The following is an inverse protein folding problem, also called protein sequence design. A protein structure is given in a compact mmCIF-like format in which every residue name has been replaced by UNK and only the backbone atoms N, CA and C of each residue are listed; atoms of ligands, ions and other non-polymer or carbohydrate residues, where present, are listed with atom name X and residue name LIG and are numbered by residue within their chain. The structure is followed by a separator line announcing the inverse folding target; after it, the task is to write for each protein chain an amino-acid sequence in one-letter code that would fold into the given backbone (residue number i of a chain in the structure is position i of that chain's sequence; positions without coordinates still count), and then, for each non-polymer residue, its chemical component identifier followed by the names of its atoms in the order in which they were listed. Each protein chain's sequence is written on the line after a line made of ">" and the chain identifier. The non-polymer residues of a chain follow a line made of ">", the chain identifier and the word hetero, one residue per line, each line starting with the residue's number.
data_IF_579541640080
#
_entry.id   IF_579541640080
#
_cell.length_a   1.000
_cell.length_b   1.000
_cell.length_c   1.000
_cell.angle_alpha   90.00
_cell.angle_beta   90.00
_cell.angle_gamma   90.00
#
_symmetry.space_group_name_H-M   'P 1'
#
loop_
_entity.id
_entity.type
_entity.pdbx_description
1 polymer ?
#
# COMPACT_ATOMS: atom_id res chain seq x y z
N UNK A 1 14.99 -9.12 11.67
CA UNK A 1 15.74 -7.99 11.88
C UNK A 1 16.66 -8.28 12.48
N UNK A 2 17.91 -7.57 12.09
CA UNK A 2 19.69 -7.31 13.10
C UNK A 2 19.07 -6.63 14.24
N UNK A 3 18.84 -7.05 15.35
CA UNK A 3 18.95 -6.73 16.55
C UNK A 3 17.15 -6.23 17.14
N UNK A 4 16.16 -7.19 16.24
CA UNK A 4 14.78 -6.42 16.34
C UNK A 4 13.94 -8.19 17.11
N UNK A 5 14.62 -9.15 17.12
CA UNK A 5 14.45 -10.38 17.13
C UNK A 5 13.63 -10.94 15.91
N UNK A 6 12.59 -11.85 16.28
CA UNK A 6 12.27 -13.03 15.12
C UNK A 6 10.87 -12.29 14.72
N UNK A 7 10.51 -11.84 13.02
CA UNK A 7 9.71 -11.33 12.83
C UNK A 7 8.28 -12.36 12.37
N UNK A 8 7.25 -11.64 13.51
CA UNK A 8 5.93 -12.60 13.58
C UNK A 8 5.53 -12.86 11.65
N UNK A 9 5.14 -14.11 11.89
CA UNK A 9 4.28 -14.74 10.54
C UNK A 9 2.86 -15.50 10.50
N UNK A 10 2.05 -15.32 9.85
CA UNK A 10 0.64 -16.30 9.96
C UNK A 10 0.84 -17.25 8.56
N UNK A 11 1.08 -18.52 9.30
CA UNK A 11 1.12 -19.24 10.31
C UNK A 11 2.45 -18.85 10.68
N UNK A 12 2.60 -19.17 12.20
CA UNK A 12 3.56 -18.59 13.23
C UNK A 12 5.00 -18.69 12.67
N UNK A 13 5.24 -19.37 11.87
CA UNK A 13 7.10 -19.77 11.20
C UNK A 13 7.00 -19.46 10.11
N UNK A 14 8.60 -18.75 9.82
CA UNK A 14 9.63 -18.60 8.54
C UNK A 14 9.73 -19.87 7.92
N UNK A 15 9.37 -20.52 6.88
CA UNK A 15 9.87 -21.81 6.18
C UNK A 15 11.22 -21.77 5.61
N UNK A 16 11.45 -20.75 5.29
CA UNK A 16 13.27 -20.90 4.94
C UNK A 16 13.52 -21.16 4.08
N UNK A 17 12.55 -21.19 3.20
CA UNK A 17 12.12 -21.83 2.09
C UNK A 17 11.70 -20.72 1.14
N UNK A 18 12.82 -21.39 -0.04
CA UNK A 18 12.42 -20.09 -1.01
C UNK A 18 11.24 -19.83 -2.32
N UNK A 19 10.27 -18.86 -1.98
CA UNK A 19 9.02 -18.59 -2.30
C UNK A 19 9.33 -17.55 -3.39
N UNK A 20 8.41 -17.50 -4.62
CA UNK A 20 8.31 -16.59 -5.57
C UNK A 20 7.40 -15.39 -5.11
N UNK A 21 7.90 -14.14 -5.51
CA UNK A 21 7.54 -12.97 -4.85
C UNK A 21 6.09 -12.72 -4.82
N UNK A 22 5.53 -12.62 -5.98
CA UNK A 22 3.84 -12.93 -6.08
C UNK A 22 3.56 -13.66 -5.21
N UNK A 23 3.67 -14.84 -4.95
CA UNK A 23 3.05 -15.90 -3.93
C UNK A 23 3.40 -14.97 -2.41
N UNK A 24 4.37 -14.40 -1.91
CA UNK A 24 4.73 -14.10 -0.77
C UNK A 24 3.88 -12.92 -0.77
N UNK A 25 3.57 -12.11 -1.81
CA UNK A 25 2.84 -10.74 -1.55
C UNK A 25 1.46 -11.60 -1.18
N UNK A 26 0.66 -12.25 -2.22
CA UNK A 26 -0.41 -12.65 -2.13
C UNK A 26 -0.92 -13.64 -0.66
N UNK A 27 0.27 -14.19 -0.22
CA UNK A 27 -0.28 -14.44 1.09
C UNK A 27 -0.04 -14.13 1.77
N UNK A 28 0.71 -12.47 1.70
CA UNK A 28 0.92 -11.21 2.96
C UNK A 28 2.24 -12.35 3.77
N UNK A 29 3.48 -12.29 3.61
CA UNK A 29 4.25 -13.25 4.08
C UNK A 29 5.05 -12.19 4.55
N UNK A 30 5.46 -11.94 6.32
CA UNK A 30 5.93 -10.91 6.99
C UNK A 30 7.37 -10.96 6.48
N UNK A 31 7.75 -12.37 6.87
CA UNK A 31 9.11 -12.67 6.90
C UNK A 31 9.94 -12.48 5.31
N UNK A 32 9.48 -12.35 4.13
CA UNK A 32 9.63 -12.18 3.04
C UNK A 32 9.69 -10.62 3.08
N UNK A 33 8.45 -9.49 3.28
CA UNK A 33 8.60 -8.69 3.40
C UNK A 33 10.11 -7.84 3.89
N UNK A 34 10.44 -8.42 5.26
CA UNK A 34 11.56 -8.43 6.33
C UNK A 34 12.80 -8.62 5.23
N UNK A 35 12.59 -9.79 4.82
CA UNK A 35 14.15 -10.05 3.85
C UNK A 35 14.14 -9.24 2.73
N UNK A 36 13.57 -8.70 2.02
CA UNK A 36 13.43 -7.43 0.68
C UNK A 36 14.07 -6.26 1.93
N UNK A 37 13.66 -5.93 2.47
CA UNK A 37 13.90 -4.54 3.25
C UNK A 37 15.27 -4.89 3.42
N UNK A 38 16.07 -5.61 3.72
CA UNK A 38 17.33 -6.15 4.31
C UNK A 38 18.19 -5.82 2.88
N UNK A 39 17.39 -6.47 1.86
CA UNK A 39 17.95 -6.52 0.68
C UNK A 39 18.31 -5.16 -0.16
N UNK A 40 17.22 -4.10 0.03
CA UNK A 40 17.54 -2.69 -0.57
C UNK A 40 18.98 -2.49 0.03
N UNK A 41 19.77 -2.31 0.57
CA UNK A 41 20.13 -2.02 1.08
C UNK A 41 21.89 -2.74 1.85
N UNK A 42 21.24 -4.05 2.05
CA UNK A 42 22.49 -4.73 3.42
C UNK A 42 22.21 -4.62 4.43
N UNK A 43 21.61 -3.47 5.08
CA UNK A 43 21.13 -3.00 6.44
C UNK A 43 19.76 -2.98 6.80
N UNK A 44 19.08 -3.16 7.52
CA UNK A 44 17.94 -3.39 7.43
C UNK A 44 17.17 -1.42 8.17
N UNK A 45 18.60 -0.59 8.73
CA UNK A 45 18.24 0.33 9.81
C UNK A 45 18.21 1.69 8.15
N UNK A 46 19.19 1.35 7.36
CA UNK A 46 19.89 2.05 6.24
C UNK A 46 18.40 1.88 5.47
N UNK A 47 18.11 0.98 5.06
CA UNK A 47 17.03 0.15 4.08
C UNK A 47 15.98 1.48 4.74
N UNK A 48 15.66 1.65 5.80
CA UNK A 48 14.18 2.27 6.29
C UNK A 48 14.05 3.23 6.23
N UNK A 49 15.17 4.21 6.42
CA UNK A 49 15.55 5.69 6.08
C UNK A 49 15.55 5.64 4.61
N UNK A 50 16.07 4.86 3.41
CA UNK A 50 15.62 5.28 2.44
C UNK A 50 14.12 4.76 2.15
N UNK A 51 13.50 3.63 2.67
CA UNK A 51 11.81 3.41 2.57
C UNK A 51 11.46 4.50 2.80
N UNK A 52 11.61 5.51 3.95
CA UNK A 52 10.77 6.52 4.71
C UNK A 52 11.07 7.59 3.51
N UNK A 53 12.13 7.81 3.00
CA UNK A 53 12.31 8.95 2.15
C UNK A 53 11.71 8.88 0.71
N UNK A 54 11.28 7.33 0.29
CA UNK A 54 10.43 6.93 -0.58
C UNK A 54 9.15 7.34 -0.40
N UNK A 55 8.48 7.00 0.09
CA UNK A 55 7.26 7.21 1.00
C UNK A 55 6.66 9.08 1.22
N UNK A 56 7.63 9.87 1.57
CA UNK A 56 7.61 11.18 1.33
C UNK A 56 7.50 11.75 -0.47
N UNK A 57 7.83 10.77 -1.14
CA UNK A 57 8.02 10.74 -2.75
C UNK A 57 6.54 10.58 -3.33
N UNK A 58 5.81 9.51 -2.26
CA UNK A 58 4.74 9.27 -2.51
C UNK A 58 3.42 9.99 -1.78
N UNK A 59 3.65 11.34 -1.52
CA UNK A 59 2.96 12.65 -0.72
C UNK A 59 2.58 11.41 0.80
N UNK A 60 3.52 10.66 1.07
CA UNK A 60 2.76 10.74 2.67
C UNK A 60 3.69 11.83 3.59
N UNK A 61 2.99 12.56 4.68
CA UNK A 61 3.45 13.52 5.13
C UNK A 61 3.46 13.13 6.56
N UNK A 62 2.32 11.98 6.77
CA UNK A 62 2.75 11.45 8.52
C UNK A 62 4.40 11.30 9.09
N UNK A 63 4.67 11.85 10.23
CA UNK A 63 5.65 11.44 10.82
C UNK A 63 5.90 10.35 11.05
N UNK A 64 7.05 9.78 9.80
CA UNK A 64 7.39 7.86 9.81
C UNK A 64 8.95 8.04 10.56
N UNK A 65 8.89 6.87 11.22
CA UNK A 65 10.22 7.05 11.79
C UNK A 65 11.17 5.68 11.30
N UNK A 66 12.43 6.03 11.18
CA UNK A 66 13.05 4.90 10.13
C UNK A 66 13.08 3.48 10.80
N UNK A 67 12.44 2.94 11.60
CA UNK A 67 12.67 1.81 11.87
C UNK A 67 12.33 0.70 10.89
N UNK A 68 13.55 -1.04 11.13
CA UNK A 68 12.90 -1.85 9.98
C UNK A 68 11.79 -2.60 10.43
N UNK A 69 11.00 -2.08 11.25
CA UNK A 69 9.70 -2.80 11.47
C UNK A 69 8.43 -2.14 10.54
N UNK A 70 9.05 -0.74 9.86
CA UNK A 70 8.07 -0.46 8.89
C UNK A 70 7.80 -0.91 7.76
N UNK A 71 9.03 -2.39 7.26
CA UNK A 71 8.37 -3.12 6.68
C UNK A 71 7.43 -4.17 6.50
N UNK A 72 6.99 -4.10 8.30
CA UNK A 72 5.56 -5.03 8.06
C UNK A 72 4.33 -3.37 8.30
N UNK A 73 4.19 -2.97 8.08
CA UNK A 73 3.25 -1.40 8.41
C UNK A 73 3.15 -1.47 9.80
N UNK A 74 4.39 -1.50 10.70
CA UNK A 74 4.32 -0.79 11.86
C UNK A 74 4.52 0.88 11.58
N UNK A 75 3.72 1.55 11.11
CA UNK A 75 2.98 3.04 11.13
C UNK A 75 2.23 3.91 10.98
N UNK A 76 1.92 4.99 11.57
CA UNK A 76 0.24 5.31 11.61
C UNK A 76 0.63 6.50 10.33
N UNK A 77 -0.63 5.53 9.39
CA UNK A 77 -0.83 6.61 8.54
C UNK A 77 -2.31 6.92 8.34
N UNK A 78 -2.61 8.14 7.55
CA UNK A 78 -4.16 7.66 7.42
C UNK A 78 -4.46 7.13 6.30
N UNK A 79 -5.94 7.02 5.83
CA UNK A 79 -6.56 6.08 4.61
C UNK A 79 -6.22 6.85 3.82
N UNK A 80 -6.50 8.62 3.75
CA UNK A 80 -6.65 9.65 2.98
C UNK A 80 -4.73 9.49 2.01
N UNK A 81 -3.98 9.39 2.79
CA UNK A 81 -2.57 9.49 2.42
C UNK A 81 -1.86 7.76 1.92
N UNK A 82 -2.92 7.20 2.15
CA UNK A 82 -2.38 5.82 1.94
C UNK A 82 -3.41 5.56 0.21
N UNK A 83 -4.41 6.17 0.15
CA UNK A 83 -5.11 6.07 -0.67
C UNK A 83 -4.20 7.05 -1.97
N UNK A 84 -3.85 8.00 -1.60
CA UNK A 84 -3.03 8.58 -2.37
C UNK A 84 -1.56 8.54 -3.23
N UNK A 85 -0.93 7.58 -2.28
CA UNK A 85 0.18 6.71 -2.44
C UNK A 85 -0.26 5.63 -3.36
N UNK A 86 -1.08 4.79 -3.20
CA UNK A 86 -2.18 3.66 -4.13
C UNK A 86 -2.12 4.00 -5.27
N UNK A 87 -2.24 5.67 -5.79
CA UNK A 87 -2.38 6.12 -7.09
C UNK A 87 -1.09 5.64 -8.15
N UNK A 88 -0.28 5.61 -7.92
CA UNK A 88 1.13 4.71 -8.53
C UNK A 88 0.72 3.95 -9.11
N UNK A 89 -0.30 2.83 -8.70
CA UNK A 89 -0.41 1.77 -9.32
C UNK A 89 -1.04 1.88 -10.49
N UNK A 90 -2.87 2.47 -10.68
CA UNK A 90 -3.26 2.60 -11.40
C UNK A 90 -2.91 3.12 -12.48
N UNK A 91 -2.08 4.69 -12.16
CA UNK A 91 -1.63 5.24 -12.79
C UNK A 91 -0.39 5.32 -13.46
N UNK A 92 0.08 4.10 -13.80
CA UNK A 92 1.17 3.68 -14.45
C UNK A 92 2.35 4.21 -13.96
N UNK A 93 2.76 4.17 -12.57
CA UNK A 93 4.04 4.77 -12.36
C UNK A 93 3.84 6.46 -11.83
N UNK A 94 2.37 7.06 -11.89
CA UNK A 94 2.12 8.23 -11.34
C UNK A 94 1.52 8.03 -10.18
N UNK A 95 1.99 8.58 -9.23
CA UNK A 95 1.29 9.24 -7.99
C UNK A 95 0.40 10.92 -8.15
N UNK A 96 -1.30 10.65 -8.20
CA UNK A 96 -1.94 11.49 -7.91
C UNK A 96 -2.06 12.53 -6.76
N UNK A 97 -2.34 13.74 -6.38
CA UNK A 97 -2.48 14.76 -5.76
C UNK A 97 -4.19 14.70 -5.50
N UNK A 98 -4.76 13.93 -4.53
CA UNK A 98 -6.20 14.63 -4.49
C UNK A 98 -6.62 15.54 -4.35
N UNK A 99 -7.60 16.19 -4.73
CA UNK A 99 -8.67 17.43 -5.20
C UNK A 99 -9.68 17.00 -5.07
N UNK A 100 -10.73 18.05 -4.26
CA UNK A 100 -11.90 18.19 -4.38
C UNK A 100 -12.90 19.12 -4.95
N UNK A 101 -11.98 20.57 -5.50
CA UNK A 101 -12.60 21.16 -5.87
C UNK A 101 -12.15 21.52 -7.46
N UNK A 102 -12.92 21.34 -8.79
CA UNK A 102 -12.13 21.03 -10.31
C UNK A 102 -12.50 22.64 -10.49
N UNK A 103 -13.48 23.21 -10.49
CA UNK A 103 -13.77 24.56 -10.74
C UNK A 103 -14.45 25.71 -9.74
N UNK A 104 -14.35 26.67 -9.78
CA UNK A 104 -14.87 28.16 -9.13
C UNK A 104 -15.59 28.50 -10.03
N UNK A 105 -17.47 28.93 -10.38
CA UNK A 105 -17.65 29.44 -10.62
C UNK A 105 -18.83 30.89 -10.33
N UNK A 106 -18.62 31.63 -11.02
CA UNK A 106 -20.29 33.06 -10.54
C UNK A 106 -20.96 32.90 -10.76
N UNK A 107 -21.90 33.51 -10.33
CA UNK A 107 -23.32 33.29 -10.46
C UNK A 107 -24.20 33.39 -11.88
N UNK A 108 -23.22 33.63 -12.91
CA UNK A 108 -23.31 33.86 -14.39
C UNK A 108 -23.25 32.62 -14.90
N UNK A 109 -22.10 31.53 -14.47
CA UNK A 109 -21.40 30.80 -15.09
C UNK A 109 -20.16 31.04 -15.95
N UNK A 110 -19.72 32.06 -15.37
CA UNK A 110 -17.93 32.21 -15.84
C UNK A 110 -17.25 31.90 -14.98
N UNK A 111 -16.26 30.95 -15.55
CA UNK A 111 -15.20 30.13 -14.75
C UNK A 111 -14.45 31.27 -13.98
N UNK A 112 -14.44 31.43 -12.88
CA UNK A 112 -13.34 32.14 -11.82
C UNK A 112 -11.86 31.50 -11.95
N UNK A 113 -11.81 30.23 -11.33
CA UNK A 113 -10.84 29.05 -11.00
C UNK A 113 -11.24 27.76 -11.73
N UNK A 114 -9.80 27.45 -12.65
CA UNK A 114 -9.86 25.77 -12.44
C UNK A 114 -9.01 25.07 -12.18
N UNK A 115 -9.17 24.36 -11.43
CA UNK A 115 -7.96 23.00 -10.97
C UNK A 115 -7.59 21.80 -11.80
N UNK A 116 -6.47 20.94 -12.33
CA UNK A 116 -6.28 19.72 -12.32
C UNK A 116 -5.30 19.03 -11.59
N UNK A 117 -5.71 17.85 -11.84
CA UNK A 117 -5.03 17.07 -11.16
C UNK A 117 -3.25 17.14 -11.45
N UNK A 118 -2.97 17.17 -10.13
CA UNK A 118 -1.00 16.84 -9.67
C UNK A 118 -0.39 15.87 -9.97
N UNK A 119 0.15 15.39 -10.88
CA UNK A 119 0.43 13.70 -10.57
C UNK A 119 2.36 14.15 -10.92
N UNK A 120 3.00 13.01 -10.49
CA UNK A 120 4.27 13.53 -10.12
C UNK A 120 4.89 11.91 -10.13
N UNK A 121 5.58 11.60 -11.42
CA UNK A 121 6.45 10.09 -11.34
C UNK A 121 7.09 9.70 -10.36
N UNK A 122 6.50 8.36 -9.36
CA UNK A 122 7.43 7.82 -8.79
C UNK A 122 8.11 6.22 -8.61
N UNK A 123 7.75 5.76 -9.35
CA UNK A 123 8.11 4.64 -9.96
C UNK A 123 8.17 4.43 -11.93
N UNK A 124 8.64 3.25 -12.60
CA UNK A 124 8.50 3.13 -13.89
C UNK A 124 6.96 2.29 -13.90
N UNK A 125 7.16 2.30 -14.85
CA UNK A 125 5.85 1.83 -15.82
C UNK A 125 5.52 0.50 -15.26
N UNK A 126 6.73 -0.23 -15.75
CA UNK A 126 6.90 -1.38 -15.99
C UNK A 126 6.96 -2.15 -14.40
N UNK A 127 7.51 -1.38 -13.67
CA UNK A 127 7.67 -1.66 -11.75
C UNK A 127 6.10 -1.61 -11.63
N UNK A 128 5.26 -0.54 -11.62
CA UNK A 128 3.84 -0.52 -11.70
C UNK A 128 3.22 -1.55 -11.89
N UNK A 129 2.43 -1.93 -13.02
CA UNK A 129 2.93 -3.02 -13.91
C UNK A 129 2.62 -4.24 -13.28
N UNK A 130 4.15 -5.08 -13.28
CA UNK A 130 3.98 -5.76 -11.92
C UNK A 130 3.81 -5.95 -10.98
N UNK A 131 3.79 -4.83 -9.86
CA UNK A 131 3.02 -5.02 -8.69
C UNK A 131 1.50 -5.37 -8.78
N UNK A 132 1.34 -4.50 -9.85
CA UNK A 132 -0.43 -4.59 -9.79
C UNK A 132 -0.47 -5.93 -10.58
N UNK A 133 -0.26 -6.62 -10.96
CA UNK A 133 -0.27 -8.64 -11.51
C UNK A 133 -0.10 -9.25 -10.04
N UNK A 134 1.13 -8.67 -9.19
CA UNK A 134 1.23 -9.60 -8.33
C UNK A 134 -0.04 -9.40 -7.13
N UNK A 135 -0.35 -7.94 -6.97
CA UNK A 135 -1.64 -7.73 -6.94
C UNK A 135 -2.56 -8.53 -6.92
N UNK A 136 -3.05 -8.33 -8.17
CA UNK A 136 -3.77 -9.49 -8.76
C UNK A 136 -4.02 -10.67 -7.99
N UNK A 137 -2.87 -11.51 -7.94
CA UNK A 137 -3.04 -12.97 -6.99
C UNK A 137 -3.13 -12.52 -5.69
N UNK A 138 -3.47 -11.44 -5.03
CA UNK A 138 -3.43 -11.08 -3.31
C UNK A 138 -5.47 -11.67 -3.79
N UNK A 139 -5.95 -11.13 -4.89
CA UNK A 139 -7.80 -11.32 -4.94
C UNK A 139 -7.64 -12.95 -5.25
N UNK A 140 -6.97 -13.36 -6.44
CA UNK A 140 -7.76 -14.49 -6.97
C UNK A 140 -7.34 -15.28 -6.13
N UNK A 141 -6.13 -15.30 -5.50
CA UNK A 141 -5.89 -16.94 -4.46
C UNK A 141 -4.92 -16.36 -3.21
N UNK A 142 -5.10 -15.17 -2.87
CA UNK A 142 -4.38 -14.95 -1.39
C UNK A 142 -5.42 -14.10 -0.43
N UNK A 143 -4.66 -13.43 0.01
CA UNK A 143 -5.76 -12.77 1.46
C UNK A 143 -6.77 -11.89 1.08
N UNK A 144 -7.23 -11.55 -0.06
CA UNK A 144 -8.22 -10.83 -0.63
C UNK A 144 -9.52 -12.17 -0.80
N UNK A 145 -9.09 -13.29 -1.10
CA UNK A 145 -9.82 -13.93 -2.06
C UNK A 145 -11.27 -14.36 -1.46
N UNK A 146 -11.72 -13.59 -0.27
CA UNK A 146 -13.13 -13.52 -0.25
C UNK A 146 -14.18 -12.80 -0.72
N UNK A 147 -13.39 -11.34 -1.55
CA UNK A 147 -14.14 -10.87 -2.61
C UNK A 147 -14.94 -11.80 -3.70
N UNK A 148 -14.29 -12.40 -4.08
CA UNK A 148 -15.23 -13.82 -5.00
C UNK A 148 -16.43 -13.85 -4.39
N UNK A 149 -16.82 -14.12 -3.49
CA UNK A 149 -18.37 -14.03 -2.53
C UNK A 149 -19.03 -13.01 -2.76
N UNK A 150 -18.87 -11.64 -3.84
CA UNK A 150 -19.58 -10.78 -3.51
C UNK A 150 -20.14 -10.55 -5.08
N UNK A 151 -19.50 -11.75 -6.29
CA UNK A 151 -19.78 -11.68 -7.70
C UNK A 151 -19.85 -10.39 -8.53
N UNK A 152 -18.17 -9.87 -8.32
CA UNK A 152 -17.20 -8.96 -8.59
C UNK A 152 -16.52 -9.21 -9.70
N UNK A 153 -15.93 -8.88 -10.79
CA UNK A 153 -15.36 -9.85 -11.75
C UNK A 153 -14.33 -9.31 -11.16
N UNK A 154 -13.20 -10.33 -10.52
CA UNK A 154 -11.75 -10.22 -9.61
C UNK A 154 -10.77 -10.51 -10.51
N UNK A 155 -11.25 -10.70 -11.95
CA UNK A 155 -10.10 -10.48 -12.94
C UNK A 155 -9.28 -9.42 -13.13
N UNK A 156 -10.24 -8.22 -12.96
CA UNK A 156 -9.57 -6.72 -12.59
C UNK A 156 -9.19 -6.15 -11.99
N UNK A 157 -9.25 -6.95 -10.53
CA UNK A 157 -8.90 -6.08 -9.39
C UNK A 157 -7.86 -6.43 -9.08
N UNK A 158 -6.93 -5.58 -8.01
CA UNK A 158 -5.76 -5.85 -7.61
C UNK A 158 -6.00 -5.16 -5.79
N UNK A 159 -5.29 -5.69 -5.39
CA UNK A 159 -5.62 -5.13 -3.95
C UNK A 159 -4.41 -5.89 -3.15
N UNK A 160 -4.18 -4.70 -1.85
CA UNK A 160 -3.96 -5.67 -0.88
C UNK A 160 -4.71 -5.49 0.56
N UNK A 161 -4.68 -6.90 1.69
CA UNK A 161 -5.20 -6.33 2.48
C UNK A 161 -3.97 -6.14 4.18
N UNK A 162 -4.60 -5.46 5.20
CA UNK A 162 -3.63 -5.26 6.00
C UNK A 162 -4.09 -5.44 7.57
N UNK A 163 -3.79 -5.97 8.46
CA UNK A 163 -4.18 -6.38 9.78
C UNK A 163 -3.13 -6.29 10.63
N UNK A 164 -3.25 -5.22 11.25
CA UNK A 164 -2.40 -5.53 12.64
C UNK A 164 -3.13 -6.65 13.98
N UNK A 165 -1.81 -6.96 14.56
CA UNK A 165 -1.98 -7.75 15.90
C UNK A 165 -3.13 -7.43 16.52
N UNK A 166 -3.80 -8.37 16.77
CA UNK A 166 -4.92 -8.21 17.71
C UNK A 166 -6.54 -8.21 16.77
N UNK A 167 -6.28 -7.97 15.38
CA UNK A 167 -6.64 -7.40 14.77
C UNK A 167 -7.52 -6.19 14.44
N UNK A 168 -6.49 -5.08 15.72
CA UNK A 168 -7.01 -3.87 15.88
C UNK A 168 -7.38 -2.69 15.11
N UNK A 169 -6.25 -3.29 13.81
CA UNK A 169 -6.87 -2.06 12.75
C UNK A 169 -6.94 -3.09 11.39
N UNK A 170 -8.26 -2.84 10.67
CA UNK A 170 -7.91 -4.07 9.19
C UNK A 170 -8.27 -3.18 8.31
N UNK A 171 -7.48 -3.13 7.02
CA UNK A 171 -7.23 -2.05 5.93
C UNK A 171 -6.87 -2.90 4.73
N UNK A 172 -7.98 -2.66 3.78
CA UNK A 172 -8.18 -2.71 2.44
C UNK A 172 -7.96 -1.77 1.52
N UNK A 173 -6.92 -2.13 0.38
CA UNK A 173 -6.80 -1.66 -1.06
C UNK A 173 -7.08 -2.02 -1.93
N UNK A 174 -8.18 -1.73 -2.63
CA UNK A 174 -8.87 -2.39 -3.75
C UNK A 174 -8.75 -1.44 -5.04
N UNK A 175 -8.36 -1.49 -6.08
CA UNK A 175 -8.62 -1.29 -7.41
C UNK A 175 -8.38 -2.00 -9.00
N UNK A 176 -9.12 -1.00 -9.45
CA UNK A 176 -9.20 -1.54 -11.44
C UNK A 176 -9.03 0.04 -12.02
N UNK A 177 -8.57 -0.64 -13.14
CA UNK A 177 -8.30 0.48 -14.21
C UNK A 177 -8.72 2.19 -13.99
N UNK A 178 -10.06 1.96 -13.56
CA UNK A 178 -10.77 3.27 -13.67
C UNK A 178 -11.26 3.72 -12.30
N UNK A 179 -10.85 2.69 -11.05
CA UNK A 179 -11.07 3.38 -9.72
C UNK A 179 -10.47 2.55 -8.70
N UNK A 180 -10.30 3.70 -7.43
CA UNK A 180 -9.17 3.11 -6.14
C UNK A 180 -9.89 3.43 -5.17
N UNK A 181 -10.00 2.22 -4.23
CA UNK A 181 -10.89 2.50 -2.88
C UNK A 181 -10.17 2.14 -1.92
N UNK A 182 -10.33 2.41 -0.87
CA UNK A 182 -9.54 2.01 0.36
C UNK A 182 -10.74 2.05 1.70
N UNK A 183 -10.25 1.30 2.51
CA UNK A 183 -11.04 0.58 3.42
C UNK A 183 -10.36 0.88 4.74
N UNK A 184 -10.64 1.19 5.76
CA UNK A 184 -10.15 1.04 7.27
C UNK A 184 -10.95 0.72 8.23
N UNK A 185 -11.07 0.40 8.90
CA UNK A 185 -11.98 -0.68 10.30
C UNK A 185 -11.16 -0.60 11.66
N UNK A 186 -11.17 0.35 12.30
CA UNK A 186 -10.88 0.11 13.79
C UNK A 186 -11.05 1.32 14.78
N UNK A 187 -9.95 1.17 15.55
CA UNK A 187 -10.11 2.38 16.88
C UNK A 187 -9.25 3.04 16.72
N UNK A 188 -9.03 4.58 17.19
CA UNK A 188 -8.36 5.34 17.77
C UNK A 188 -7.68 4.94 18.94
N UNK A 189 -8.01 3.93 19.80
CA UNK A 189 -7.97 3.13 20.73
C UNK A 189 -7.68 1.92 20.50
N UNK A 190 -6.74 1.41 20.93
CA UNK A 190 -6.29 -0.23 20.78
C UNK A 190 -7.06 -1.05 21.35
N UNK A 191 -7.33 -0.68 23.01
CA UNK A 191 -7.74 -1.09 24.14
C UNK A 191 -9.19 -1.24 24.55
N UNK A 192 -9.93 -0.77 23.43
CA UNK A 192 -11.54 -0.77 23.56
C UNK A 192 -12.07 -1.66 23.14
#
# INVERSE_FOLDING_TARGET
>A
FDGYGMVPNTPKTCTFQSIPMAQALAESRNCSSAFIMKQINGNSNEAAKQFVEYLKKCNIKSDIQPYPSIALGAVEISLFEMVQAYTMFPGAGYNAQPFFINRIEDKNGNVLESYSPQRRKVIKEETAYSVVSMMQGVIQKGTGRSMYSYAVPTQSIAGKTGTTNDNSDLWFMGYTPQLLAGAWVGCDDRYI
#
